data_IF_550851929170
#
_entry.id   IF_550851929170
#
_cell.length_a   1.000
_cell.length_b   1.000
_cell.length_c   1.000
_cell.angle_alpha   90.00
_cell.angle_beta   90.00
_cell.angle_gamma   90.00
#
_symmetry.space_group_name_H-M   'P 1'
#
loop_
_entity.id
_entity.type
_entity.pdbx_description
1 polymer ?
#
# COMPACT_ATOMS: atom_id res chain seq x y z
N UNK A 1 25.67 16.42 -8.85
CA UNK A 1 25.64 16.49 -7.53
C UNK A 1 24.82 15.53 -6.50
N UNK A 2 24.81 15.11 -5.86
CA UNK A 2 23.45 14.37 -5.11
C UNK A 2 22.70 14.84 -4.31
N UNK A 3 21.89 14.85 -4.86
CA UNK A 3 19.85 15.17 -3.92
C UNK A 3 19.90 14.60 -2.65
N UNK A 4 20.50 14.70 -1.95
CA UNK A 4 20.57 14.26 -0.28
C UNK A 4 20.57 15.31 1.03
N UNK A 5 19.65 16.42 1.23
CA UNK A 5 19.85 17.17 1.94
C UNK A 5 19.93 17.26 3.38
N UNK A 6 19.10 16.13 3.77
CA UNK A 6 19.01 15.36 4.86
C UNK A 6 19.93 15.18 5.77
N UNK A 7 20.87 14.15 4.59
CA UNK A 7 22.02 13.70 5.43
C UNK A 7 23.21 14.67 5.40
N UNK A 8 23.25 15.35 4.60
CA UNK A 8 24.04 16.56 4.94
C UNK A 8 24.59 17.46 6.20
N UNK A 9 22.75 17.60 6.68
CA UNK A 9 22.11 18.41 7.81
C UNK A 9 22.82 17.24 8.97
N UNK A 10 22.25 15.67 8.98
CA UNK A 10 22.75 15.10 10.14
C UNK A 10 24.47 15.15 10.45
N UNK A 11 24.99 14.77 9.08
CA UNK A 11 26.34 14.39 9.30
C UNK A 11 26.66 16.08 10.24
N UNK A 12 26.47 17.19 9.78
CA UNK A 12 27.20 18.55 10.29
C UNK A 12 26.02 18.10 11.73
N UNK A 13 25.34 17.78 12.29
CA UNK A 13 24.94 17.71 13.52
C UNK A 13 25.92 16.62 13.98
N UNK A 14 26.51 15.36 13.52
CA UNK A 14 27.06 14.63 13.83
C UNK A 14 28.51 15.43 14.55
N UNK A 15 29.27 16.38 14.05
CA UNK A 15 29.95 16.76 13.92
C UNK A 15 30.25 18.16 14.84
N UNK A 16 28.88 18.60 15.45
CA UNK A 16 28.83 19.86 16.24
C UNK A 16 28.69 19.03 18.38
N UNK A 17 28.29 18.29 18.12
CA UNK A 17 28.14 17.36 19.52
C UNK A 17 27.33 17.92 20.69
N UNK A 18 26.89 19.69 20.57
CA UNK A 18 25.95 20.30 21.32
C UNK A 18 24.78 20.19 21.37
N UNK A 19 24.43 19.34 21.91
CA UNK A 19 22.55 18.58 22.03
C UNK A 19 21.72 19.88 23.10
N UNK A 20 22.38 21.17 23.62
CA UNK A 20 21.34 22.25 24.19
C UNK A 20 20.98 23.59 22.99
N UNK A 21 21.70 22.67 22.17
CA UNK A 21 20.78 23.99 21.05
C UNK A 21 20.04 23.04 20.06
N UNK A 22 19.96 21.83 20.42
CA UNK A 22 18.89 20.50 19.52
C UNK A 22 17.58 20.47 20.03
N UNK A 23 17.32 20.52 21.63
CA UNK A 23 16.01 20.83 22.31
C UNK A 23 15.42 22.00 21.77
N UNK A 24 15.37 23.25 22.10
CA UNK A 24 14.79 24.37 21.93
C UNK A 24 14.18 24.27 20.09
N UNK A 25 15.33 23.96 19.21
CA UNK A 25 15.14 23.99 17.47
C UNK A 25 13.95 22.98 16.81
N UNK A 26 14.04 21.86 17.75
CA UNK A 26 13.13 20.89 17.47
C UNK A 26 12.14 20.91 17.76
N UNK A 27 11.74 21.19 19.10
CA UNK A 27 10.58 21.84 19.63
C UNK A 27 9.92 23.43 18.74
N UNK A 28 11.15 24.22 18.42
CA UNK A 28 10.15 25.47 17.78
C UNK A 28 9.86 25.11 16.05
N UNK A 29 10.58 23.90 15.52
CA UNK A 29 9.68 23.66 14.52
C UNK A 29 8.75 22.72 14.50
N UNK A 30 8.43 21.85 15.55
CA UNK A 30 6.94 20.91 16.30
C UNK A 30 5.79 22.29 16.42
N UNK A 31 6.19 23.68 16.94
CA UNK A 31 5.41 23.97 16.77
C UNK A 31 4.90 25.31 15.95
N UNK A 32 5.66 25.47 15.30
CA UNK A 32 5.26 25.73 14.06
C UNK A 32 4.33 25.25 13.14
N UNK A 33 4.39 24.02 13.19
CA UNK A 33 3.54 22.96 12.39
C UNK A 33 2.24 23.25 12.93
N UNK A 34 2.20 22.69 14.31
CA UNK A 34 0.96 22.79 15.01
C UNK A 34 0.22 23.81 15.28
N UNK A 35 0.99 24.77 14.88
CA UNK A 35 0.14 26.08 15.17
C UNK A 35 -0.83 26.66 13.67
N UNK A 36 -0.38 26.10 12.60
CA UNK A 36 -1.45 26.26 11.46
C UNK A 36 -2.38 25.30 11.81
N UNK A 37 -2.12 24.26 12.29
CA UNK A 37 -2.68 22.75 12.66
C UNK A 37 -4.28 22.71 13.21
N UNK A 38 -3.49 23.24 14.69
CA UNK A 38 -5.06 23.87 15.94
C UNK A 38 -5.92 25.02 15.10
N UNK A 39 -5.41 26.12 14.56
CA UNK A 39 -6.23 27.57 13.97
C UNK A 39 -7.16 26.26 12.92
N UNK A 40 -7.33 25.78 12.18
CA UNK A 40 -7.91 25.18 10.90
C UNK A 40 -8.83 24.11 11.80
N UNK A 41 -9.64 23.70 13.13
CA UNK A 41 -10.34 23.55 14.08
C UNK A 41 -11.50 24.41 14.21
N UNK A 42 -11.81 25.37 13.69
CA UNK A 42 -12.65 26.53 14.77
C UNK A 42 -13.81 27.51 13.54
N UNK A 43 -14.70 26.94 13.10
CA UNK A 43 -15.96 27.66 13.06
C UNK A 43 -16.89 27.02 11.63
N UNK A 44 -17.85 26.09 11.98
CA UNK A 44 -18.34 26.18 11.30
C UNK A 44 -19.78 27.05 12.30
N UNK A 45 -20.27 28.06 11.60
CA UNK A 45 -22.01 28.53 11.97
C UNK A 45 -22.06 29.43 11.17
N UNK A 46 -22.94 30.06 10.35
CA UNK A 46 -24.08 30.85 9.62
C UNK A 46 -23.73 32.35 9.76
N UNK A 47 -24.33 32.66 8.92
CA UNK A 47 -24.88 33.61 8.28
C UNK A 47 -24.21 35.31 7.76
N UNK A 48 -23.81 35.95 7.00
CA UNK A 48 -25.03 37.20 6.30
C UNK A 48 -23.78 36.93 4.88
N UNK A 49 -24.44 37.38 3.81
CA UNK A 49 -24.46 38.69 2.68
C UNK A 49 -23.09 38.91 2.50
N UNK A 50 -22.74 39.08 1.08
CA UNK A 50 -21.53 40.09 0.87
C UNK A 50 -20.61 40.05 -0.15
N UNK A 51 -20.82 39.66 -1.38
CA UNK A 51 -19.91 39.87 -2.92
C UNK A 51 -18.32 39.92 -3.01
N UNK A 52 -18.59 38.87 -3.74
CA UNK A 52 -16.92 39.09 -5.06
C UNK A 52 -15.48 38.51 -4.63
N UNK A 53 -15.49 37.28 -4.90
CA UNK A 53 -13.99 36.54 -5.00
C UNK A 53 -13.50 36.79 -6.09
N UNK A 54 -12.82 37.57 -5.91
CA UNK A 54 -11.51 38.02 -7.01
C UNK A 54 -10.64 38.43 -6.41
N UNK A 55 -9.29 37.55 -6.01
CA UNK A 55 -7.92 37.69 -6.02
C UNK A 55 -7.27 36.36 -5.08
N UNK A 56 -6.46 36.11 -5.72
CA UNK A 56 -5.21 36.55 -6.90
C UNK A 56 -4.06 37.37 -5.91
N UNK A 57 -3.30 36.45 -5.15
CA UNK A 57 -2.35 36.83 -4.39
C UNK A 57 -1.27 36.59 -5.31
N UNK A 58 -0.63 37.68 -5.94
CA UNK A 58 0.70 38.05 -6.30
C UNK A 58 1.43 38.21 -4.39
N UNK A 59 2.54 37.96 -4.53
CA UNK A 59 3.60 37.89 -3.46
C UNK A 59 4.24 39.28 -3.85
N UNK A 60 4.18 40.16 -3.11
CA UNK A 60 5.46 41.53 -3.99
C UNK A 60 6.12 41.38 -2.17
N UNK A 61 7.18 41.13 -2.29
CA UNK A 61 8.40 41.75 -1.07
C UNK A 61 8.70 43.05 -1.28
N UNK A 62 8.68 43.64 -0.10
CA UNK A 62 9.70 44.79 -0.05
C UNK A 62 10.92 44.69 1.20
N UNK A 63 12.05 44.82 1.32
CA UNK A 63 13.13 46.19 0.24
C UNK A 63 14.16 45.95 1.23
N UNK A 64 15.73 45.99 0.23
CA UNK A 64 16.33 46.94 0.41
C UNK A 64 17.41 46.74 1.43
N UNK A 65 18.57 46.41 1.30
CA UNK A 65 19.78 46.98 1.23
C UNK A 65 20.92 46.95 0.94
N UNK A 66 21.58 47.71 -0.20
CA UNK A 66 22.75 47.98 -0.60
C UNK A 66 24.00 46.91 -0.55
N UNK A 67 24.92 46.78 -1.56
CA UNK A 67 26.03 47.69 -1.84
C UNK A 67 27.23 46.67 -2.84
N UNK A 68 27.60 48.28 -3.52
CA UNK A 68 28.75 47.85 -4.82
C UNK A 68 28.75 46.48 -6.06
N UNK A 69 28.51 47.71 -7.10
CA UNK A 69 29.38 47.50 -8.31
C UNK A 69 29.34 46.45 -9.23
N UNK A 70 29.41 46.65 -10.67
CA UNK A 70 30.04 46.00 -11.69
C UNK A 70 29.25 45.56 -13.04
N UNK A 71 29.30 46.95 -14.23
CA UNK A 71 29.24 46.46 -15.77
C UNK A 71 28.78 44.98 -15.98
N UNK A 72 27.69 44.69 -16.95
CA UNK A 72 28.10 45.05 -18.05
C UNK A 72 26.49 44.92 -19.25
N UNK A 73 26.49 45.83 -20.23
CA UNK A 73 25.71 45.64 -21.39
C UNK A 73 25.61 44.41 -21.89
N UNK A 74 23.70 44.16 -22.70
CA UNK A 74 23.98 43.95 -23.93
C UNK A 74 23.77 42.11 -24.47
N UNK A 75 22.01 42.95 -24.79
CA UNK A 75 21.53 42.17 -26.11
C UNK A 75 20.63 40.73 -26.35
N UNK A 76 19.66 40.18 -26.21
CA UNK A 76 19.04 39.47 -27.15
C UNK A 76 19.00 38.02 -27.07
N UNK A 77 17.85 37.46 -27.28
CA UNK A 77 17.19 36.76 -27.85
C UNK A 77 17.61 35.27 -27.64
N UNK A 78 16.69 34.28 -27.30
CA UNK A 78 16.43 33.00 -27.00
C UNK A 78 15.39 32.40 -26.51
N UNK A 79 13.90 32.23 -27.38
CA UNK A 79 12.76 31.79 -26.57
C UNK A 79 12.96 30.76 -25.33
N UNK A 80 12.39 31.20 -24.16
CA UNK A 80 11.58 29.99 -23.16
C UNK A 80 10.28 29.68 -23.63
N UNK A 81 10.15 28.70 -24.27
CA UNK A 81 8.57 27.95 -24.56
C UNK A 81 8.58 27.84 -22.81
N UNK A 82 7.67 28.63 -21.75
CA UNK A 82 6.96 28.12 -20.63
C UNK A 82 5.82 26.91 -20.97
N UNK A 83 6.31 25.66 -20.36
CA UNK A 83 5.10 25.15 -20.82
C UNK A 83 4.54 25.07 -19.62
N UNK A 84 2.77 25.77 -19.92
CA UNK A 84 1.80 25.59 -18.87
C UNK A 84 1.20 24.36 -19.14
N UNK A 85 1.29 23.87 -17.91
CA UNK A 85 1.00 22.51 -17.84
C UNK A 85 -0.71 23.21 -17.18
N UNK A 86 -1.30 22.94 -18.52
CA UNK A 86 -2.74 22.87 -18.14
C UNK A 86 -3.54 21.61 -17.47
N UNK A 87 -3.57 21.42 -16.56
CA UNK A 87 -3.89 20.77 -15.51
C UNK A 87 -5.06 20.82 -15.52
N UNK A 88 -6.18 19.65 -16.40
CA UNK A 88 -7.14 19.83 -16.73
C UNK A 88 -8.16 19.04 -15.62
N UNK A 89 -9.12 19.54 -14.26
CA UNK A 89 -9.22 19.52 -12.71
C UNK A 89 -10.71 17.96 -13.34
N UNK A 90 -10.72 17.65 -14.45
CA UNK A 90 -11.70 17.00 -14.27
C UNK A 90 -11.44 14.93 -14.35
N UNK A 91 -10.14 15.02 -14.32
CA UNK A 91 -9.45 13.25 -14.59
C UNK A 91 -8.63 12.86 -13.56
N UNK A 92 -8.60 13.84 -12.22
CA UNK A 92 -7.82 13.01 -10.97
C UNK A 92 -8.70 11.81 -10.24
N UNK A 93 -10.52 11.70 -10.76
CA UNK A 93 -10.81 10.87 -9.45
C UNK A 93 -11.28 9.63 -10.27
N UNK A 94 -11.14 9.47 -11.68
CA UNK A 94 -11.06 8.01 -12.08
C UNK A 94 -9.93 7.43 -12.11
N UNK A 95 -8.56 7.62 -12.09
CA UNK A 95 -7.36 7.26 -11.82
C UNK A 95 -6.71 7.10 -10.82
N UNK A 96 -7.63 7.20 -9.72
CA UNK A 96 -6.69 7.25 -8.50
C UNK A 96 -6.86 5.64 -7.82
N UNK A 97 -5.21 4.92 -7.61
CA UNK A 97 -5.11 3.82 -7.34
C UNK A 97 -6.16 3.16 -5.77
N UNK A 98 -6.13 4.28 -5.20
CA UNK A 98 -6.89 4.23 -3.78
C UNK A 98 -8.27 3.82 -4.04
N UNK A 99 -8.92 4.91 -5.19
CA UNK A 99 -10.15 4.35 -5.62
C UNK A 99 -10.48 3.13 -5.95
N UNK A 100 -9.47 2.85 -7.04
CA UNK A 100 -9.38 1.27 -7.13
C UNK A 100 -9.50 0.39 -6.20
N UNK A 101 -8.60 0.58 -5.56
CA UNK A 101 -8.46 -0.74 -4.42
C UNK A 101 -9.66 -0.97 -2.91
N UNK A 102 -10.55 0.39 -3.29
CA UNK A 102 -11.52 0.15 -2.64
C UNK A 102 -12.57 -0.32 -3.26
N UNK A 103 -13.02 -0.08 -4.71
CA UNK A 103 -14.10 -0.69 -5.45
C UNK A 103 -13.51 -2.19 -5.74
N UNK A 104 -11.94 -2.49 -5.85
CA UNK A 104 -11.64 -3.81 -6.60
C UNK A 104 -11.98 -4.65 -4.74
N UNK A 105 -12.67 -6.19 -5.40
CA UNK A 105 -12.97 -7.01 -4.62
C UNK A 105 -12.29 -8.20 -4.46
N UNK A 106 -11.84 -8.45 -3.31
CA UNK A 106 -10.75 -9.77 -3.62
C UNK A 106 -10.88 -10.81 -4.38
N UNK A 107 -11.97 -11.33 -4.80
CA UNK A 107 -12.37 -12.29 -5.40
C UNK A 107 -12.02 -12.18 -7.38
N UNK A 108 -11.84 -11.07 -7.56
CA UNK A 108 -11.34 -10.95 -8.77
C UNK A 108 -9.74 -11.02 -8.62
N UNK A 109 -9.16 -10.94 -7.79
CA UNK A 109 -7.40 -10.90 -8.05
C UNK A 109 -7.02 -12.09 -6.90
N UNK A 110 -7.78 -12.55 -6.37
CA UNK A 110 -7.22 -13.73 -5.81
C UNK A 110 -7.04 -15.06 -6.91
N UNK A 111 -5.93 -16.00 -6.54
CA UNK A 111 -5.87 -16.79 -6.86
C UNK A 111 -6.84 -18.18 -6.57
N UNK A 112 -7.25 -19.38 -7.08
CA UNK A 112 -7.86 -20.19 -7.36
C UNK A 112 -6.78 -21.57 -7.23
N UNK A 113 -5.64 -21.03 -7.72
CA UNK A 113 -4.48 -22.19 -8.16
C UNK A 113 -3.86 -22.17 -6.02
N UNK A 114 -4.48 -23.14 -5.81
CA UNK A 114 -3.47 -23.44 -4.10
C UNK A 114 -3.46 -24.54 -4.19
N UNK A 115 -2.64 -24.70 -3.17
CA UNK A 115 -2.56 -26.62 -2.81
C UNK A 115 -3.05 -26.69 -1.52
N UNK A 116 -3.74 -28.05 -1.32
CA UNK A 116 -3.88 -28.09 0.07
C UNK A 116 -3.18 -29.41 0.30
N UNK A 117 -2.76 -29.18 2.16
CA UNK A 117 -2.48 -31.29 2.37
C UNK A 117 -2.96 -31.26 3.99
N UNK A 118 -3.38 -32.22 4.19
CA UNK A 118 -3.61 -32.40 5.81
C UNK A 118 -3.01 -32.13 6.75
N UNK A 119 -3.33 -32.40 8.25
CA UNK A 119 -2.83 -32.33 8.85
C UNK A 119 -1.47 -33.24 9.62
N UNK A 120 -2.13 -34.27 9.36
CA UNK A 120 -0.66 -35.63 9.26
C UNK A 120 -0.28 -35.61 7.92
N UNK A 121 -0.02 -34.71 6.98
CA UNK A 121 0.94 -34.73 6.07
C UNK A 121 2.53 -34.85 6.63
N UNK A 122 3.37 -35.73 6.32
CA UNK A 122 4.63 -35.67 6.37
C UNK A 122 5.30 -34.04 6.11
N UNK A 123 6.43 -33.51 7.37
CA UNK A 123 7.07 -32.28 6.83
C UNK A 123 7.81 -32.83 5.48
N UNK A 124 8.85 -33.52 5.19
CA UNK A 124 9.49 -34.14 4.15
C UNK A 124 8.66 -33.49 3.06
N UNK A 125 7.69 -34.32 2.74
CA UNK A 125 6.37 -34.42 1.96
C UNK A 125 5.68 -32.91 1.79
N UNK A 126 5.42 -32.53 2.41
CA UNK A 126 4.78 -30.95 2.15
C UNK A 126 6.39 -30.07 1.90
N UNK A 127 7.77 -30.61 2.35
CA UNK A 127 8.83 -29.66 1.70
C UNK A 127 8.88 -29.87 0.15
N UNK A 128 8.36 -31.12 -0.23
CA UNK A 128 8.62 -31.91 -1.29
C UNK A 128 7.56 -31.07 -2.18
N UNK A 129 6.23 -31.08 -1.99
CA UNK A 129 5.22 -30.30 -2.65
C UNK A 129 4.97 -29.24 -2.69
N UNK A 130 5.74 -28.70 -1.83
CA UNK A 130 6.46 -27.02 -1.74
C UNK A 130 7.27 -26.24 -3.19
N UNK A 131 8.08 -27.39 -3.10
CA UNK A 131 9.36 -27.13 -3.71
C UNK A 131 8.27 -27.25 -5.82
N UNK A 132 8.32 -28.58 -5.60
CA UNK A 132 8.03 -29.04 -7.06
C UNK A 132 6.69 -27.96 -7.49
N UNK A 133 5.53 -27.85 -6.59
CA UNK A 133 4.31 -27.03 -6.83
C UNK A 133 4.88 -25.43 -7.12
N UNK A 134 6.42 -25.34 -7.03
CA UNK A 134 6.52 -23.36 -7.00
C UNK A 134 5.85 -22.89 -5.75
N UNK A 135 4.70 -23.20 -5.30
CA UNK A 135 4.33 -22.36 -4.36
C UNK A 135 4.78 -21.52 -3.25
N UNK A 136 4.72 -20.75 -2.60
CA UNK A 136 4.85 -19.81 -1.62
C UNK A 136 4.22 -20.69 -0.37
N UNK A 137 3.17 -21.27 -0.27
CA UNK A 137 2.59 -21.99 0.74
C UNK A 137 1.79 -22.72 0.94
N UNK A 138 1.62 -23.50 1.95
CA UNK A 138 0.61 -24.89 1.56
C UNK A 138 -0.66 -24.40 2.22
N UNK A 139 -2.21 -24.82 2.30
CA UNK A 139 -2.86 -24.11 3.20
C UNK A 139 -3.52 -25.82 3.64
N UNK A 140 -3.12 -25.97 5.10
CA UNK A 140 -3.30 -26.99 6.23
C UNK A 140 -5.36 -27.47 6.22
N UNK A 141 -5.54 -27.89 5.88
CA UNK A 141 -6.95 -28.35 6.21
C UNK A 141 -7.17 -29.81 6.85
N UNK A 142 -8.59 -29.60 7.37
CA UNK A 142 -8.72 -30.97 8.87
C UNK A 142 -9.60 -31.98 7.63
N UNK A 143 -9.97 -32.52 8.30
CA UNK A 143 -10.65 -34.04 7.53
C UNK A 143 -11.94 -33.19 6.50
N UNK A 144 -12.78 -32.46 7.20
CA UNK A 144 -13.75 -31.37 6.25
C UNK A 144 -13.40 -30.18 5.76
N UNK A 145 -12.64 -30.37 5.68
CA UNK A 145 -11.89 -29.60 4.53
C UNK A 145 -11.86 -28.20 5.19
N UNK A 146 -11.73 -27.68 6.25
CA UNK A 146 -11.56 -26.64 7.12
C UNK A 146 -10.36 -26.26 6.85
N UNK A 147 -9.82 -25.20 7.11
CA UNK A 147 -8.75 -24.25 7.25
C UNK A 147 -8.19 -24.62 8.40
N UNK A 148 -7.58 -24.66 8.64
CA UNK A 148 -6.13 -25.63 9.82
C UNK A 148 -4.99 -24.71 10.30
N UNK A 149 -4.37 -24.38 8.88
CA UNK A 149 -2.86 -24.07 9.14
C UNK A 149 -2.45 -23.33 7.65
N UNK A 150 -1.71 -22.52 8.06
CA UNK A 150 -0.44 -22.32 6.85
C UNK A 150 0.83 -22.88 6.91
N UNK A 151 1.21 -23.27 5.99
CA UNK A 151 2.54 -23.62 6.15
C UNK A 151 3.60 -23.14 4.64
N UNK A 152 4.73 -22.42 5.18
CA UNK A 152 5.62 -21.46 4.62
C UNK A 152 7.03 -22.74 4.85
N UNK A 153 8.03 -22.11 3.86
CA UNK A 153 8.89 -22.29 3.65
C UNK A 153 9.98 -21.25 5.43
N UNK A 154 9.51 -20.41 5.47
CA UNK A 154 9.96 -19.87 6.73
C UNK A 154 9.20 -20.34 8.07
N UNK A 155 7.99 -21.22 8.14
CA UNK A 155 7.84 -22.15 8.99
C UNK A 155 8.90 -23.34 9.01
N UNK A 156 8.45 -23.90 7.91
CA UNK A 156 9.63 -25.04 8.35
C UNK A 156 11.40 -24.82 8.64
N UNK A 157 11.83 -23.80 8.39
CA UNK A 157 13.16 -23.10 8.29
C UNK A 157 13.14 -23.22 10.05
N UNK A 158 12.09 -22.58 10.83
CA UNK A 158 12.10 -21.73 11.92
C UNK A 158 12.20 -22.89 12.73
N UNK A 159 11.92 -24.25 12.30
CA UNK A 159 10.98 -25.54 13.13
C UNK A 159 12.71 -25.98 12.96
N UNK A 160 13.21 -25.81 11.61
CA UNK A 160 14.37 -27.01 12.11
C UNK A 160 15.52 -26.32 12.54
N UNK A 161 15.55 -24.58 12.82
CA UNK A 161 16.62 -24.27 13.32
C UNK A 161 16.26 -24.29 14.82
N UNK A 162 14.87 -24.42 15.09
CA UNK A 162 14.52 -24.01 16.72
C UNK A 162 15.08 -25.09 17.65
N UNK A 163 15.05 -26.38 16.91
CA UNK A 163 15.27 -27.48 18.21
C UNK A 163 16.78 -28.17 17.58
N UNK A 164 17.98 -28.18 18.69
CA UNK A 164 19.09 -28.93 18.52
C UNK A 164 18.71 -30.01 18.62
N UNK A 165 18.63 -30.77 17.09
CA UNK A 165 19.71 -31.97 16.59
C UNK A 165 19.23 -33.44 18.10
N UNK A 166 18.25 -33.33 18.23
CA UNK A 166 17.76 -34.30 18.59
C UNK A 166 16.70 -35.16 18.08
N UNK A 167 16.94 -35.52 17.40
CA UNK A 167 15.46 -37.14 16.49
C UNK A 167 14.29 -36.63 16.26
N UNK A 168 14.78 -35.34 15.23
CA UNK A 168 13.63 -35.24 14.14
C UNK A 168 13.73 -35.76 12.72
N UNK A 169 12.62 -37.10 12.65
CA UNK A 169 12.22 -37.48 11.24
C UNK A 169 11.87 -36.80 10.96
N UNK A 170 12.18 -36.04 9.74
CA UNK A 170 11.42 -35.04 8.65
C UNK A 170 9.97 -35.77 7.88
N UNK A 171 10.05 -36.95 8.07
CA UNK A 171 9.23 -38.45 7.50
C UNK A 171 8.20 -38.78 8.37
N UNK A 172 8.72 -38.63 10.20
CA UNK A 172 7.09 -38.87 11.02
C UNK A 172 6.65 -37.25 11.70
N UNK A 173 7.53 -36.76 11.04
CA UNK A 173 7.09 -35.14 11.87
C UNK A 173 6.06 -34.02 11.11
N UNK A 174 4.28 -34.61 11.27
CA UNK A 174 3.57 -34.19 11.10
C UNK A 174 3.31 -32.18 10.71
N UNK A 175 2.89 -32.00 9.77
CA UNK A 175 2.53 -30.23 9.15
C UNK A 175 2.04 -29.69 10.50
N UNK A 176 0.95 -30.35 11.02
CA UNK A 176 -0.01 -30.05 12.35
C UNK A 176 1.20 -29.09 13.46
N UNK A 177 2.32 -29.74 13.60
CA UNK A 177 2.66 -29.35 14.58
C UNK A 177 3.97 -27.83 14.19
N UNK A 178 4.17 -28.15 13.32
CA UNK A 178 4.83 -26.43 12.21
C UNK A 178 4.55 -25.72 11.64
N UNK A 179 3.13 -25.79 10.77
CA UNK A 179 1.89 -24.76 10.06
C UNK A 179 1.84 -23.93 11.54
N UNK A 180 1.66 -22.66 10.99
CA UNK A 180 1.13 -21.47 11.61
C UNK A 180 -0.26 -21.85 11.37
N UNK A 181 -1.08 -21.82 12.82
CA UNK A 181 -2.26 -22.11 13.19
C UNK A 181 -3.22 -20.69 13.94
N UNK A 182 -2.17 -19.99 14.77
CA UNK A 182 -2.38 -18.43 15.54
C UNK A 182 -1.65 -17.28 14.95
N UNK A 183 -1.99 -16.34 15.37
CA UNK A 183 -0.92 -15.17 15.09
C UNK A 183 -0.99 -14.34 16.44
N UNK A 184 -0.16 -13.73 17.23
CA UNK A 184 0.13 -12.80 18.24
C UNK A 184 -0.33 -11.48 17.96
N UNK A 185 -1.51 -10.83 18.12
CA UNK A 185 -1.21 -9.28 17.97
C UNK A 185 -1.92 -8.84 19.38
N UNK A 186 -0.79 -7.78 20.01
CA UNK A 186 -1.54 -7.03 21.06
C UNK A 186 -1.68 -8.02 22.54
N UNK A 187 -0.21 -8.86 22.44
CA UNK A 187 0.07 -9.98 23.04
C UNK A 187 -1.63 -10.77 23.08
N UNK A 188 -2.19 -10.69 22.31
CA UNK A 188 -3.43 -11.65 22.75
C UNK A 188 -3.09 -12.94 21.43
N UNK A 189 -3.40 -14.21 21.57
CA UNK A 189 -3.54 -15.34 20.73
C UNK A 189 -5.16 -15.01 19.85
N UNK A 190 -4.55 -14.81 18.69
CA UNK A 190 -5.69 -14.58 17.58
C UNK A 190 -5.71 -15.81 16.44
N UNK A 191 -6.61 -16.28 15.91
CA UNK A 191 -6.73 -16.78 14.70
C UNK A 191 -6.12 -17.02 13.64
N UNK A 192 -6.09 -17.56 12.74
CA UNK A 192 -5.08 -17.51 11.60
C UNK A 192 -5.54 -15.93 10.78
N UNK A 193 -5.05 -15.54 10.36
CA UNK A 193 -5.26 -14.05 9.05
C UNK A 193 -5.98 -14.37 8.06
N UNK A 194 -6.88 -13.86 7.96
CA UNK A 194 -7.75 -14.66 7.02
C UNK A 194 -8.49 -13.33 6.26
N UNK A 195 -8.97 -13.34 4.72
CA UNK A 195 -10.03 -12.54 4.20
C UNK A 195 -11.32 -13.09 3.70
N UNK A 196 -12.36 -12.34 3.07
CA UNK A 196 -13.02 -13.37 2.33
C UNK A 196 -13.39 -12.63 0.80
N UNK A 197 -13.97 -13.15 -0.14
CA UNK A 197 -13.94 -13.04 -1.52
C UNK A 197 -14.70 -11.58 -1.68
N UNK A 198 -15.62 -11.62 -0.68
CA UNK A 198 -16.94 -10.07 -1.07
C UNK A 198 -15.63 -8.74 -0.46
N UNK A 199 -14.64 -8.82 0.41
CA UNK A 199 -13.99 -7.93 0.93
C UNK A 199 -12.97 -7.20 -0.33
N UNK A 200 -12.81 -5.78 0.05
CA UNK A 200 -12.17 -4.62 -0.75
C UNK A 200 -10.53 -5.64 -0.54
N UNK A 201 -9.78 -4.94 -1.81
CA UNK A 201 -8.49 -5.44 -1.93
C UNK A 201 -7.84 -4.68 -1.13
N UNK A 202 -8.46 -3.20 -1.36
CA UNK A 202 -7.56 -2.08 -0.24
C UNK A 202 -7.53 -2.52 1.28
N UNK A 203 -8.58 -2.61 2.07
CA UNK A 203 -8.90 -3.33 3.07
C UNK A 203 -7.42 -5.11 3.64
N UNK A 204 -7.13 -5.62 2.34
CA UNK A 204 -6.53 -6.88 2.53
C UNK A 204 -5.50 -6.50 2.29
N UNK A 205 -5.13 -5.57 1.64
CA UNK A 205 -3.62 -5.20 1.25
C UNK A 205 -2.91 -4.13 2.84
N UNK A 206 -4.14 -3.28 3.27
CA UNK A 206 -3.39 -3.04 4.80
C UNK A 206 -3.75 -4.01 5.91
N UNK A 207 -4.58 -4.81 5.92
CA UNK A 207 -4.10 -6.15 6.30
C UNK A 207 -3.02 -6.92 6.41
N UNK A 208 -2.67 -6.88 4.81
CA UNK A 208 -1.14 -7.84 4.83
C UNK A 208 -0.11 -6.98 4.98
N UNK A 209 0.00 -5.47 5.26
CA UNK A 209 1.11 -4.82 5.35
C UNK A 209 1.19 -4.26 7.23
N UNK A 210 -0.13 -3.90 7.56
CA UNK A 210 -0.05 -3.86 9.32
C UNK A 210 0.73 -4.95 9.79
N UNK A 211 0.60 -6.58 9.26
CA UNK A 211 0.79 -7.66 9.91
C UNK A 211 2.12 -8.05 9.14
N UNK A 212 2.82 -7.80 8.29
CA UNK A 212 3.94 -7.98 7.84
C UNK A 212 3.75 -9.66 6.65
N UNK A 213 2.52 -9.50 6.52
CA UNK A 213 2.62 -10.88 5.67
C UNK A 213 2.18 -10.64 4.32
N UNK A 214 2.61 -12.03 3.63
CA UNK A 214 2.63 -11.50 1.98
C UNK A 214 1.66 -12.47 1.01
N UNK A 215 0.25 -12.75 1.77
CA UNK A 215 -0.13 -13.77 1.14
C UNK A 215 -1.90 -13.67 2.61
N UNK A 216 -2.80 -13.81 2.01
CA UNK A 216 -3.83 -14.53 2.92
C UNK A 216 -4.75 -15.37 1.83
N UNK A 217 -5.17 -16.68 2.67
CA UNK A 217 -6.51 -17.38 2.32
C UNK A 217 -7.60 -16.69 2.31
N UNK A 218 -7.65 -16.70 1.45
CA UNK A 218 -9.55 -16.37 1.30
C UNK A 218 -10.44 -17.47 1.52
N UNK A 219 -11.42 -17.16 2.30
CA UNK A 219 -12.48 -18.17 3.08
C UNK A 219 -13.89 -17.87 2.81
N UNK A 220 -14.65 -19.08 2.68
CA UNK A 220 -15.77 -18.73 2.72
C UNK A 220 -16.54 -17.95 3.83
N UNK A 221 -17.18 -17.16 3.99
CA UNK A 221 -18.11 -16.56 5.17
C UNK A 221 -18.66 -17.85 5.45
N UNK A 222 -18.09 -18.31 7.19
CA UNK A 222 -18.85 -19.72 7.74
C UNK A 222 -20.03 -19.36 8.76
N UNK A 223 -21.03 -20.18 9.04
CA UNK A 223 -21.92 -20.13 9.87
C UNK A 223 -21.42 -20.29 11.42
N UNK A 224 -21.21 -19.19 12.43
CA UNK A 224 -20.72 -19.47 13.81
C UNK A 224 -20.51 -21.09 14.36
N UNK A 225 -19.57 -21.83 14.12
CA UNK A 225 -19.56 -22.70 15.35
C UNK A 225 -19.30 -22.42 16.65
N UNK A 226 -19.66 -23.34 16.84
CA UNK A 226 -19.39 -23.29 18.70
C UNK A 226 -18.04 -23.45 19.10
N UNK A 227 -17.36 -24.06 18.21
CA UNK A 227 -15.96 -24.76 18.12
C UNK A 227 -14.92 -23.76 17.97
N UNK A 228 -14.91 -22.59 17.24
CA UNK A 228 -14.59 -21.61 16.84
C UNK A 228 -14.81 -21.37 15.25
N UNK A 229 -14.09 -20.33 14.45
CA UNK A 229 -14.53 -20.22 12.64
C UNK A 229 -13.99 -21.34 12.12
N UNK A 230 -14.69 -22.48 11.99
CA UNK A 230 -14.40 -23.17 11.03
C UNK A 230 -14.35 -22.48 9.43
N UNK A 231 -13.50 -22.19 8.39
CA UNK A 231 -14.02 -21.91 7.12
C UNK A 231 -13.29 -22.97 6.37
N UNK A 232 -14.15 -22.95 4.97
CA UNK A 232 -13.32 -23.42 3.85
C UNK A 232 -12.94 -22.71 2.86
N UNK A 233 -11.32 -22.80 2.37
CA UNK A 233 -10.80 -22.07 1.63
C UNK A 233 -11.49 -21.86 0.33
N UNK A 234 -11.61 -20.79 -0.37
CA UNK A 234 -11.83 -20.64 -1.53
C UNK A 234 -10.97 -20.07 -2.81
N UNK A 235 -9.78 -19.81 -2.14
CA UNK A 235 -8.77 -18.63 -2.68
C UNK A 235 -7.27 -18.74 -1.90
N UNK A 236 -6.48 -17.88 -2.46
CA UNK A 236 -5.16 -17.25 -1.76
C UNK A 236 -5.28 -16.06 -2.51
N UNK A 237 -4.98 -15.03 -1.91
CA UNK A 237 -4.79 -13.62 -2.09
C UNK A 237 -3.59 -13.56 -1.60
N UNK A 238 -2.20 -13.42 -3.21
CA UNK A 238 -0.88 -12.78 -2.76
C UNK A 238 -1.00 -11.14 -2.72
N UNK A 239 0.04 -10.59 -2.31
CA UNK A 239 0.61 -9.19 -1.84
C UNK A 239 0.68 -9.02 -3.29
N UNK A 240 2.31 -9.48 -4.42
CA UNK A 240 2.35 -9.17 -5.70
C UNK A 240 1.35 -9.34 -6.64
N UNK A 241 0.71 -9.95 -6.42
CA UNK A 241 -1.25 -10.49 -7.20
C UNK A 241 -1.46 -9.31 -7.18
N UNK A 242 -1.76 -8.17 -6.58
CA UNK A 242 -2.48 -7.06 -6.05
C UNK A 242 -1.81 -5.99 -7.23
N UNK A 243 -0.44 -5.84 -6.59
CA UNK A 243 0.06 -4.86 -7.49
C UNK A 243 -0.14 -4.93 -9.32
N UNK A 244 0.12 -5.93 -9.73
CA UNK A 244 0.10 -6.73 -10.95
C UNK A 244 -1.17 -6.65 -11.89
N UNK A 245 -2.27 -6.69 -10.79
CA UNK A 245 -3.69 -6.58 -11.23
C UNK A 245 -3.89 -4.96 -11.36
N UNK A 246 -3.78 -4.20 -9.79
CA UNK A 246 -3.90 -2.94 -10.44
C UNK A 246 -3.52 -2.44 -11.15
N UNK A 247 -1.99 -2.80 -12.36
CA UNK A 247 -1.78 -2.11 -12.71
C UNK A 247 -2.55 -2.20 -14.31
N UNK A 248 -2.63 -3.33 -14.53
CA UNK A 248 -3.72 -4.16 -15.54
C UNK A 248 -4.87 -3.44 -15.43
N UNK A 249 -5.66 -3.44 -14.37
CA UNK A 249 -7.13 -2.35 -14.25
C UNK A 249 -6.92 -1.04 -14.27
N UNK A 250 -6.04 -0.41 -14.29
CA UNK A 250 -5.32 0.99 -14.73
C UNK A 250 -5.69 1.03 -15.93
N UNK A 251 -4.95 0.19 -16.53
CA UNK A 251 -3.80 0.17 -17.97
C UNK A 251 -5.90 -0.03 -18.80
N UNK A 252 -6.53 -0.79 -18.40
CA UNK A 252 -7.58 -1.06 -19.61
C UNK A 252 -8.55 -0.04 -18.73
N UNK A 253 -8.68 1.09 -17.58
CA UNK A 253 -9.55 2.06 -17.49
C UNK A 253 -9.37 3.41 -18.13
N UNK A 254 -8.22 3.30 -18.41
CA UNK A 254 -7.11 3.96 -19.66
C UNK A 254 -7.18 4.18 -20.82
N UNK A 255 -7.95 2.98 -21.32
CA UNK A 255 -7.74 2.53 -22.67
C UNK A 255 -9.74 3.26 -22.86
N UNK A 256 -10.28 2.94 -21.96
CA UNK A 256 -11.56 3.15 -22.29
C UNK A 256 -12.12 4.29 -22.50
N UNK A 257 -11.07 5.13 -21.62
CA UNK A 257 -11.35 6.54 -21.42
C UNK A 257 -11.23 7.59 -22.95
N UNK A 258 -10.00 7.20 -23.35
CA UNK A 258 -9.17 7.37 -24.37
C UNK A 258 -10.30 6.89 -25.66
N UNK A 259 -10.61 5.92 -25.86
CA UNK A 259 -11.53 5.43 -26.96
C UNK A 259 -12.66 6.20 -27.03
N UNK A 260 -13.59 6.52 -25.76
CA UNK A 260 -14.58 7.39 -25.83
C UNK A 260 -14.64 8.66 -26.28
N UNK A 261 -12.45 9.34 -25.97
CA UNK A 261 -12.84 10.65 -25.91
C UNK A 261 -12.68 10.29 -27.45
N UNK A 262 -12.11 9.47 -28.49
CA UNK A 262 -11.63 9.55 -29.85
C UNK A 262 -12.56 9.81 -30.71
N UNK A 263 -14.13 9.24 -30.23
CA UNK A 263 -15.31 8.95 -30.81
C UNK A 263 -16.05 10.33 -30.37
N UNK A 264 -15.89 11.31 -29.20
CA UNK A 264 -16.21 12.00 -29.09
C UNK A 264 -15.75 13.84 -29.91
N UNK A 265 -14.68 13.26 -30.14
CA UNK A 265 -13.89 14.20 -31.03
C UNK A 265 -14.42 13.97 -32.77
N UNK A 266 -14.40 12.66 -33.48
CA UNK A 266 -14.62 11.89 -34.76
C UNK A 266 -16.14 12.71 -34.52
N UNK A 267 -17.80 12.32 -33.79
CA UNK A 267 -18.35 13.13 -33.54
C UNK A 267 -18.83 14.53 -33.99
N UNK A 268 -18.23 15.59 -33.33
CA UNK A 268 -18.07 16.82 -33.20
C UNK A 268 -17.26 17.73 -34.49
N UNK A 269 -16.57 16.71 -35.42
CA UNK A 269 -15.79 16.64 -36.72
C UNK A 269 -16.66 16.53 -37.33
N UNK A 270 -17.76 15.71 -37.75
CA UNK A 270 -18.80 15.07 -38.64
C UNK A 270 -20.17 16.34 -38.29
N UNK A 271 -20.03 16.77 -36.88
CA UNK A 271 -21.81 17.63 -37.06
C UNK A 271 -21.32 19.12 -37.94
N UNK A 272 -19.74 19.72 -37.65
CA UNK A 272 -19.42 21.03 -38.04
C UNK A 272 -18.64 21.69 -39.94
N UNK A 273 -19.27 19.87 -40.30
CA UNK A 273 -18.93 19.99 -41.93
C UNK A 273 -20.39 20.10 -42.81
N UNK A 274 -21.31 20.33 -41.94
CA UNK A 274 -22.23 20.77 -42.80
C UNK A 274 -22.63 22.28 -42.74
#
# INVERSE_FOLDING_TARGET
MCSVPLTSVLLLFELTKDYRILLPLMGAVGLAIWVPSVANQGKESDSSEGRSTGRGYSSLSPSDRKTTEGAWRHTDNSNSLELSVIENPDHKSFLDEETILEELKVFRVMSKNYVKVSLGTSLREARKILKDSHQNCLMVVDEDEFLAGILTQGDIRGYLSSKVSTILDENTCPVSSVCTKKITYRGQERGLLTCYPDATVGVAKELMEARGVKQLPVVKRGEASHKGKKRKVVGLLHYDSIWTFLRDEMSRRRSMINERRKDKYEEVGAANGH
#
